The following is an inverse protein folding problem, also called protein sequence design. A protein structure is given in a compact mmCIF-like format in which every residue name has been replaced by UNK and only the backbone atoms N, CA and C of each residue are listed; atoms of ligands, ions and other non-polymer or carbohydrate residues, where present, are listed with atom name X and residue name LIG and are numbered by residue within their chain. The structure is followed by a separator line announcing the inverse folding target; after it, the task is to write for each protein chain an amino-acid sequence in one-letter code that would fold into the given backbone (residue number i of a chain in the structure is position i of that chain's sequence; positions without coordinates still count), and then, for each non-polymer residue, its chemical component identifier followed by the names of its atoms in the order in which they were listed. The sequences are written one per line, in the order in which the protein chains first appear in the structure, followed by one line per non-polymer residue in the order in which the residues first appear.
data_IF_301834935303
#
_entry.id   IF_301834935303
#
_cell.length_a   1.000
_cell.length_b   1.000
_cell.length_c   1.000
_cell.angle_alpha   90.00
_cell.angle_beta   90.00
_cell.angle_gamma   90.00
#
_symmetry.space_group_name_H-M   'P 1'
#
loop_
_entity.id
_entity.type
_entity.pdbx_description
1 polymer ?
#
# COMPACT_ATOMS: atom_id res chain seq x y z
N UNK A 1 -1.01 29.48 -7.28
CA UNK A 1 -0.14 28.55 -7.21
C UNK A 1 -0.35 26.85 -6.43
N UNK A 2 -0.80 27.63 -5.13
CA UNK A 2 -0.90 26.44 -3.88
C UNK A 2 -2.32 25.13 -4.48
N UNK A 3 -3.20 25.78 -5.09
CA UNK A 3 -4.35 25.46 -5.67
C UNK A 3 -4.18 24.58 -7.00
N UNK A 4 -3.04 25.18 -7.73
CA UNK A 4 -3.12 24.92 -8.71
C UNK A 4 -2.01 23.54 -8.96
N UNK A 5 -1.28 23.13 -7.23
CA UNK A 5 -0.49 21.52 -7.49
C UNK A 5 -1.49 20.67 -6.57
N UNK A 6 -2.01 21.55 -5.65
CA UNK A 6 -3.34 20.69 -5.01
C UNK A 6 -4.12 19.86 -5.87
N UNK A 7 -4.76 20.88 -7.46
CA UNK A 7 -5.39 20.20 -8.26
C UNK A 7 -4.59 19.61 -9.02
N UNK A 8 -3.39 19.27 -8.93
CA UNK A 8 -2.71 18.52 -10.03
C UNK A 8 -2.34 17.01 -9.56
N UNK A 9 -2.27 17.14 -8.51
CA UNK A 9 -1.74 16.20 -7.23
C UNK A 9 -3.00 15.05 -7.22
N UNK A 10 -4.21 15.92 -7.36
CA UNK A 10 -5.85 14.72 -7.32
C UNK A 10 -5.39 13.99 -7.99
N UNK A 11 -5.72 15.38 -9.22
CA UNK A 11 -5.90 14.68 -10.88
C UNK A 11 -4.49 13.62 -10.94
N UNK A 12 -3.84 13.40 -10.71
CA UNK A 12 -2.77 12.47 -10.32
C UNK A 12 -3.16 10.98 -9.63
N UNK A 13 -3.87 11.54 -8.73
CA UNK A 13 -3.80 10.44 -7.36
C UNK A 13 -5.32 9.56 -8.37
N UNK A 14 -6.60 10.29 -9.34
CA UNK A 14 -7.77 9.80 -9.77
C UNK A 14 -6.94 9.14 -10.63
N UNK A 15 -5.95 9.61 -11.40
CA UNK A 15 -5.50 9.09 -13.04
C UNK A 15 -4.71 7.88 -12.21
N UNK A 16 -4.11 7.20 -11.07
CA UNK A 16 -3.40 6.60 -10.61
C UNK A 16 -4.62 5.08 -10.42
N UNK A 17 -5.67 6.03 -9.68
CA UNK A 17 -7.07 4.74 -8.93
C UNK A 17 -7.38 4.51 -10.29
N UNK A 18 -7.47 5.05 -11.23
CA UNK A 18 -8.80 4.43 -12.82
C UNK A 18 -7.65 3.55 -12.89
N UNK A 19 -6.72 3.40 -13.30
CA UNK A 19 -5.65 2.79 -13.19
C UNK A 19 -5.22 1.27 -12.98
N UNK A 20 -5.41 1.32 -11.36
CA UNK A 20 -5.52 0.07 -10.97
C UNK A 20 -7.05 -0.71 -10.90
N UNK A 21 -8.32 0.07 -10.97
CA UNK A 21 -9.32 -0.16 -11.21
C UNK A 21 -9.27 -0.96 -12.23
N UNK A 22 -8.92 -0.52 -13.32
CA UNK A 22 -9.19 -1.29 -14.53
C UNK A 22 -7.96 -2.29 -14.72
N UNK A 23 -7.29 -2.54 -14.19
CA UNK A 23 -5.83 -3.14 -14.29
C UNK A 23 -4.75 -3.25 -14.89
N UNK A 24 -5.03 -2.16 -15.57
CA UNK A 24 -3.62 -1.77 -16.43
C UNK A 24 -2.37 -1.23 -15.97
N UNK A 25 -2.09 -2.61 -15.08
CA UNK A 25 -0.81 -2.42 -14.02
C UNK A 25 -0.03 -2.35 -15.15
N UNK A 26 0.23 -2.06 -16.01
CA UNK A 26 1.57 -1.60 -16.73
C UNK A 26 1.80 -0.61 -17.16
N UNK A 27 0.68 0.13 -17.30
CA UNK A 27 0.56 1.76 -17.16
C UNK A 27 0.45 2.45 -15.70
N UNK A 28 0.45 1.73 -14.57
CA UNK A 28 0.55 2.25 -13.71
C UNK A 28 1.53 2.11 -13.42
N UNK A 29 2.50 1.40 -13.45
CA UNK A 29 4.02 1.05 -13.03
C UNK A 29 4.80 2.07 -14.11
N UNK A 30 4.44 2.62 -15.05
CA UNK A 30 5.08 4.06 -15.55
C UNK A 30 4.74 5.16 -15.36
N UNK A 31 3.62 5.35 -13.91
CA UNK A 31 3.65 6.59 -13.06
C UNK A 31 4.24 6.29 -11.62
N UNK A 32 5.45 5.30 -11.60
CA UNK A 32 6.03 5.33 -10.60
C UNK A 32 7.59 5.80 -10.75
N UNK A 33 8.11 6.36 -9.51
CA UNK A 33 9.67 6.77 -9.33
C UNK A 33 10.05 6.07 -9.56
N UNK A 34 11.76 5.24 -10.65
CA UNK A 34 12.70 4.41 -11.07
C UNK A 34 13.37 3.94 -9.12
N UNK A 35 13.33 4.96 -8.33
CA UNK A 35 13.84 4.53 -6.56
C UNK A 35 12.64 4.43 -5.72
N UNK A 36 11.54 4.19 -6.52
CA UNK A 36 9.86 3.99 -5.18
C UNK A 36 10.63 2.79 -4.41
N UNK A 37 10.14 2.52 -3.13
CA UNK A 37 10.17 1.89 -2.32
C UNK A 37 8.51 1.52 -2.26
N UNK A 38 7.79 0.19 -2.37
CA UNK A 38 6.42 -0.38 -1.96
C UNK A 38 6.40 -0.81 -0.89
N UNK A 39 5.81 -0.54 0.00
CA UNK A 39 5.71 -1.14 1.62
C UNK A 39 4.37 -0.91 2.15
N UNK A 40 3.88 -1.85 2.46
CA UNK A 40 2.48 -2.19 2.77
C UNK A 40 2.70 -2.81 4.20
N UNK A 41 3.02 -2.32 5.33
CA UNK A 41 3.17 -2.61 6.61
C UNK A 41 2.22 -3.91 6.94
N UNK A 42 2.69 -5.00 7.77
CA UNK A 42 0.95 -5.73 8.45
C UNK A 42 0.67 -5.25 9.74
N UNK A 43 -0.39 -5.25 9.90
CA UNK A 43 -1.04 -4.99 10.90
C UNK A 43 -1.20 -5.97 11.77
N UNK A 44 -0.82 -6.17 13.12
CA UNK A 44 -1.71 -7.04 14.28
C UNK A 44 -2.12 -6.27 15.33
N UNK A 45 -3.38 -7.24 15.83
CA UNK A 45 -3.71 -6.53 16.83
C UNK A 45 -3.21 -7.16 18.12
N UNK A 46 -2.01 -6.12 18.88
CA UNK A 46 -0.90 -6.48 19.74
C UNK A 46 -1.38 -5.90 20.85
N UNK A 47 -2.49 -6.76 21.83
CA UNK A 47 -2.73 -6.50 22.99
C UNK A 47 -1.57 -5.62 23.55
N UNK A 48 -2.34 -4.33 23.82
CA UNK A 48 -1.19 -3.49 25.24
C UNK A 48 -1.38 -4.56 26.40
N UNK A 49 0.24 -4.09 26.81
CA UNK A 49 0.42 -4.94 27.90
C UNK A 49 -0.28 -4.57 29.23
N UNK A 50 -1.23 -3.36 29.05
CA UNK A 50 -1.98 -2.67 30.01
C UNK A 50 -3.28 -3.52 29.53
N UNK A 51 -3.90 -4.57 30.49
CA UNK A 51 -4.94 -5.15 31.26
C UNK A 51 -6.15 -5.18 30.20
N UNK A 52 -6.25 -6.50 29.42
CA UNK A 52 -7.55 -6.75 28.57
C UNK A 52 -8.80 -5.89 28.87
N UNK A 53 -9.23 -5.17 29.82
CA UNK A 53 -10.15 -4.87 30.35
C UNK A 53 -10.30 -2.89 29.97
N UNK A 54 -9.26 -2.29 29.75
CA UNK A 54 -9.27 -0.96 29.64
C UNK A 54 -8.73 -0.84 28.41
N UNK A 55 -8.51 -1.79 27.34
CA UNK A 55 -8.02 -1.62 25.30
C UNK A 55 -9.83 -1.85 24.76
N UNK A 56 -11.02 -2.46 25.54
CA UNK A 56 -12.23 -2.84 24.38
C UNK A 56 -12.63 -1.28 24.65
N UNK A 57 -12.27 -0.56 25.58
CA UNK A 57 -13.22 1.22 25.48
C UNK A 57 -12.89 2.13 25.19
N UNK A 58 -11.55 2.06 23.89
CA UNK A 58 -11.00 3.04 23.90
C UNK A 58 -10.91 3.37 22.41
N UNK A 59 -12.30 4.17 21.86
CA UNK A 59 -12.07 4.17 20.16
C UNK A 59 -10.74 4.96 18.83
N UNK A 60 -9.69 5.20 20.52
CA UNK A 60 -8.41 5.60 19.81
C UNK A 60 -7.33 4.48 19.24
N UNK A 61 -8.17 3.56 19.23
CA UNK A 61 -6.93 2.09 18.82
C UNK A 61 -6.55 1.99 17.58
N UNK A 62 -6.70 3.19 16.90
CA UNK A 62 -5.63 3.15 15.91
C UNK A 62 -4.20 3.44 15.81
N UNK A 63 -3.87 3.01 17.18
CA UNK A 63 -2.29 3.41 17.10
C UNK A 63 -1.25 3.32 16.41
N UNK A 64 -0.32 3.74 16.10
CA UNK A 64 0.71 3.05 15.24
C UNK A 64 1.62 2.05 15.19
N UNK A 65 1.23 2.06 16.72
CA UNK A 65 2.01 0.58 17.45
C UNK A 65 1.75 -0.76 16.89
N UNK A 66 0.32 -0.80 16.16
CA UNK A 66 -0.36 -2.00 15.99
C UNK A 66 0.55 -2.10 14.24
N UNK A 67 0.84 -1.27 13.34
CA UNK A 67 1.53 -1.46 12.58
C UNK A 67 2.98 -2.15 12.39
N UNK A 68 3.38 -3.04 11.95
CA UNK A 68 4.97 -3.32 11.71
C UNK A 68 5.77 -2.23 11.50
N UNK A 69 6.59 -1.79 12.39
CA UNK A 69 8.16 -1.48 11.72
C UNK A 69 8.59 -1.39 10.65
N UNK A 70 9.45 -0.54 10.01
CA UNK A 70 10.32 -0.97 8.79
C UNK A 70 11.24 -2.15 8.57
N UNK A 71 11.75 -1.97 10.13
CA UNK A 71 12.55 -3.33 10.54
C UNK A 71 11.54 -4.79 10.85
N UNK A 72 10.49 -4.67 10.83
CA UNK A 72 10.06 -5.83 10.76
C UNK A 72 9.06 -6.68 9.69
N UNK A 73 8.41 -7.59 9.37
CA UNK A 73 8.49 -7.93 8.18
C UNK A 73 7.14 -7.55 7.55
N UNK A 74 7.15 -6.72 6.84
CA UNK A 74 5.85 -6.41 5.89
C UNK A 74 5.01 -7.41 5.10
N UNK A 75 3.55 -6.71 4.33
CA UNK A 75 3.07 -7.74 3.86
C UNK A 75 3.47 -7.15 2.13
N UNK A 76 3.79 -6.14 2.19
CA UNK A 76 4.54 -5.77 0.89
C UNK A 76 5.84 -4.78 0.95
N UNK A 77 7.20 -5.06 0.62
CA UNK A 77 8.34 -4.17 0.34
C UNK A 77 9.04 -4.99 -0.11
N UNK A 78 8.48 -3.93 -1.71
CA UNK A 78 8.52 -4.04 -3.36
C UNK A 78 9.55 -2.67 -3.21
N UNK A 79 10.33 -2.95 -4.70
CA UNK A 79 10.62 -2.30 -5.90
C UNK A 79 10.12 -1.95 -6.94
N UNK A 80 10.58 -1.18 -7.82
CA UNK A 80 9.99 -1.08 -8.74
C UNK A 80 10.27 -2.25 -9.74
N UNK A 81 11.12 -2.97 -9.75
CA UNK A 81 11.67 -4.28 -10.89
C UNK A 81 10.93 -5.44 -10.03
N UNK A 82 10.83 -5.36 -8.92
CA UNK A 82 9.75 -6.73 -8.32
C UNK A 82 8.48 -6.42 -8.32
N UNK A 83 7.81 -4.99 -8.48
CA UNK A 83 6.44 -4.98 -8.85
C UNK A 83 6.19 -5.18 -10.27
N UNK A 84 7.36 -4.95 -11.33
CA UNK A 84 7.30 -5.22 -12.91
C UNK A 84 7.12 -6.84 -13.02
N UNK A 85 8.33 -7.81 -12.34
CA UNK A 85 8.06 -9.19 -12.80
C UNK A 85 6.66 -9.49 -11.61
N UNK A 86 5.98 -8.75 -10.44
CA UNK A 86 4.59 -9.52 -10.54
C UNK A 86 3.85 -8.82 -11.30
N UNK A 87 3.44 -7.49 -12.23
CA UNK A 87 2.99 -7.26 -13.22
C UNK A 87 2.89 -8.55 -14.67
N UNK A 88 4.26 -8.50 -14.79
CA UNK A 88 4.51 -9.76 -15.89
C UNK A 88 3.60 -11.06 -15.43
N UNK A 89 4.04 -11.42 -14.09
CA UNK A 89 3.41 -13.31 -13.66
C UNK A 89 1.48 -12.55 -13.87
N UNK A 90 1.34 -11.24 -13.48
CA UNK A 90 -0.52 -11.13 -13.46
C UNK A 90 -0.95 -11.38 -14.94
N UNK A 91 -0.23 -11.09 -15.72
CA UNK A 91 -0.48 -10.82 -17.32
C UNK A 91 -0.59 -12.24 -17.83
N UNK A 92 0.40 -13.43 -17.08
CA UNK A 92 0.08 -14.67 -18.21
C UNK A 92 -1.41 -15.46 -17.59
N UNK A 93 -1.98 -14.71 -16.64
CA UNK A 93 -2.91 -15.27 -16.75
C UNK A 93 -3.19 -16.85 -15.68
N UNK A 94 -1.99 -17.02 -15.22
CA UNK A 94 -1.60 -18.29 -14.08
C UNK A 94 -1.19 -18.11 -12.60
N UNK A 95 -1.50 -16.88 -12.67
CA UNK A 95 -1.48 -16.09 -11.08
C UNK A 95 -2.68 -16.49 -10.36
N UNK A 96 -3.77 -17.03 -10.29
CA UNK A 96 -5.48 -17.41 -9.76
C UNK A 96 -5.09 -17.29 -8.13
N UNK A 97 -3.86 -16.81 -7.59
CA UNK A 97 -4.11 -16.58 -5.87
C UNK A 97 -4.21 -14.88 -5.85
N UNK A 98 -4.01 -14.68 -6.96
CA UNK A 98 -4.02 -13.12 -6.55
C UNK A 98 -4.77 -12.24 -7.82
N UNK A 99 -5.86 -12.40 -8.21
CA UNK A 99 -6.91 -12.20 -9.03
C UNK A 99 -7.93 -11.58 -7.96
#
# INVERSE_FOLDING_TARGET
MQDDVLRQVEQFLYREARLLDSRQFRRWIDLLADDLRYWIPMRSNRYSAASKSISILDGSRYEEDDLSKESDQAFMDEDKGSLRRRVDRLDTGMAWAED
#
